data_IF_868024598044
#
_entry.id   IF_868024598044
#
_cell.length_a   1.000
_cell.length_b   1.000
_cell.length_c   1.000
_cell.angle_alpha   90.00
_cell.angle_beta   90.00
_cell.angle_gamma   90.00
#
_symmetry.space_group_name_H-M   'P 1'
#
loop_
_entity.id
_entity.type
_entity.pdbx_description
1 polymer ?
#
# COMPACT_ATOMS: atom_id res chain seq x y z
N UNK A 1 -21.95 -12.53 -8.85
CA UNK A 1 -22.21 -11.82 -7.64
C UNK A 1 -22.28 -10.15 -7.74
N UNK A 2 -23.44 -9.79 -7.76
CA UNK A 2 -23.55 -7.73 -8.03
C UNK A 2 -22.63 -7.32 -6.56
N UNK A 3 -21.74 -6.69 -6.90
CA UNK A 3 -21.02 -5.86 -5.93
C UNK A 3 -21.10 -4.27 -6.46
N UNK A 4 -21.84 -3.33 -5.15
CA UNK A 4 -22.11 -1.94 -5.13
C UNK A 4 -21.08 -1.27 -5.65
N UNK A 5 -21.62 -0.37 -6.41
CA UNK A 5 -20.71 0.39 -6.65
C UNK A 5 -19.89 1.51 -6.00
N UNK A 6 -20.25 1.42 -4.64
CA UNK A 6 -19.84 1.89 -3.77
C UNK A 6 -18.69 1.48 -2.98
N UNK A 7 -18.98 -0.16 -2.93
CA UNK A 7 -17.19 -0.74 -2.76
C UNK A 7 -16.49 -0.60 -3.42
N UNK A 8 -16.89 -0.74 -4.86
CA UNK A 8 -15.51 -0.80 -5.48
C UNK A 8 -14.82 0.84 -6.04
N UNK A 9 -15.67 1.70 -5.48
CA UNK A 9 -15.21 3.41 -5.57
C UNK A 9 -14.50 3.51 -4.51
N UNK A 10 -14.93 2.80 -2.92
CA UNK A 10 -14.09 3.27 -1.88
C UNK A 10 -12.92 2.58 -1.76
N UNK A 11 -13.18 1.42 -2.28
CA UNK A 11 -11.38 0.80 -2.53
C UNK A 11 -10.74 1.11 -3.03
N UNK A 12 -11.20 1.54 -4.61
CA UNK A 12 -10.58 3.00 -5.25
C UNK A 12 -9.81 3.95 -4.43
N UNK A 13 -10.31 4.58 -3.97
CA UNK A 13 -10.35 5.55 -2.89
C UNK A 13 -9.34 5.29 -2.04
N UNK A 14 -9.46 4.31 -0.92
CA UNK A 14 -8.49 3.94 -0.40
C UNK A 14 -7.33 3.01 -0.42
N UNK A 15 -7.18 2.78 -2.15
CA UNK A 15 -5.88 2.38 -2.16
C UNK A 15 -4.90 3.46 -3.04
N UNK A 16 -6.13 4.52 -3.63
CA UNK A 16 -5.23 5.85 -4.20
C UNK A 16 -4.98 6.45 -2.85
N UNK A 17 -5.36 6.95 -1.96
CA UNK A 17 -4.75 7.30 -0.83
C UNK A 17 -3.31 7.17 0.25
N UNK A 18 -3.59 5.53 0.05
CA UNK A 18 -2.42 4.54 0.38
C UNK A 18 -1.13 4.67 -0.36
N UNK A 19 -1.46 4.24 -1.73
CA UNK A 19 0.07 4.73 -2.82
C UNK A 19 -0.02 6.41 -2.65
N UNK A 20 -0.74 7.34 -2.69
CA UNK A 20 -0.23 8.76 -2.56
C UNK A 20 0.36 8.95 -1.45
N UNK A 21 0.45 8.01 -0.07
CA UNK A 21 0.80 8.30 1.20
C UNK A 21 2.14 7.88 1.09
N UNK A 22 2.51 6.65 0.76
CA UNK A 22 3.54 6.00 0.69
C UNK A 22 4.18 6.98 -0.54
N UNK A 23 4.09 7.02 -1.70
CA UNK A 23 4.24 8.05 -2.30
C UNK A 23 6.01 9.33 -1.45
N UNK A 24 4.13 10.37 -1.53
CA UNK A 24 5.06 11.12 -0.27
C UNK A 24 5.83 11.04 0.60
N UNK A 25 5.69 10.10 1.36
CA UNK A 25 7.22 9.80 2.28
C UNK A 25 8.30 9.05 1.98
N UNK A 26 8.10 8.23 0.77
CA UNK A 26 9.29 8.19 -0.01
C UNK A 26 10.22 9.32 -0.85
N UNK A 27 9.45 10.21 -1.16
CA UNK A 27 9.48 11.52 -1.80
C UNK A 27 10.22 12.46 -0.84
N UNK A 28 9.61 12.30 0.42
CA UNK A 28 10.18 13.52 1.32
C UNK A 28 12.15 12.71 2.17
N UNK A 29 12.04 11.56 2.36
CA UNK A 29 13.38 11.07 2.78
C UNK A 29 13.55 10.02 1.42
N UNK A 30 14.03 10.57 0.15
CA UNK A 30 14.95 9.92 -0.77
C UNK A 30 16.01 9.10 -0.86
N UNK A 31 16.80 9.82 -0.02
CA UNK A 31 18.17 8.96 0.81
C UNK A 31 17.88 7.76 1.40
N UNK A 32 16.77 7.90 2.10
CA UNK A 32 16.73 6.65 3.15
C UNK A 32 15.70 5.54 2.09
N UNK A 33 14.52 5.79 1.89
CA UNK A 33 14.42 4.68 0.55
C UNK A 33 15.54 4.22 -0.37
N UNK A 34 16.32 4.75 -0.66
CA UNK A 34 17.33 4.14 -1.55
C UNK A 34 17.73 3.36 -0.46
N UNK A 35 18.28 3.21 0.57
CA UNK A 35 18.78 2.69 1.47
C UNK A 35 18.23 1.48 1.45
N UNK A 36 17.02 1.40 2.02
CA UNK A 36 15.93 0.53 2.45
C UNK A 36 16.15 -0.68 0.91
N UNK A 37 16.20 0.17 -0.18
CA UNK A 37 16.03 -0.39 -1.10
C UNK A 37 17.12 -1.23 -1.65
N UNK A 38 18.23 -0.68 -0.80
CA UNK A 38 19.25 -1.63 -1.17
C UNK A 38 19.73 -2.89 -0.48
N UNK A 39 18.69 -2.61 1.04
CA UNK A 39 19.02 -4.04 1.78
C UNK A 39 18.15 -4.68 1.21
N UNK A 40 17.31 -4.70 0.53
CA UNK A 40 16.54 -5.58 -0.16
C UNK A 40 17.56 -6.37 -1.19
N UNK A 41 18.22 -6.35 -1.32
CA UNK A 41 19.51 -7.36 -2.23
C UNK A 41 19.01 -7.61 -3.19
N UNK A 42 17.81 -7.21 -3.56
CA UNK A 42 17.15 -7.85 -5.65
C UNK A 42 17.62 -7.11 -6.77
N UNK A 43 18.31 -5.91 -6.27
CA UNK A 43 18.66 -4.93 -7.60
C UNK A 43 20.01 -4.58 -7.22
N UNK A 44 20.99 -4.72 -8.84
CA UNK A 44 22.23 -4.20 -8.40
C UNK A 44 21.94 -2.79 -8.23
N UNK A 45 23.15 -2.39 -7.40
CA UNK A 45 23.47 -1.09 -7.30
C UNK A 45 23.36 0.08 -7.88
N UNK A 46 23.69 -0.44 -9.51
CA UNK A 46 23.66 0.34 -10.46
C UNK A 46 21.79 0.55 -10.47
N UNK A 47 20.73 -0.08 -10.47
CA UNK A 47 19.50 0.00 -10.10
C UNK A 47 19.05 0.77 -9.31
N UNK A 48 19.52 0.24 -7.85
CA UNK A 48 19.16 0.93 -7.12
C UNK A 48 18.02 2.83 -6.72
N UNK A 49 19.40 3.56 -7.01
CA UNK A 49 19.64 4.53 -7.28
C UNK A 49 18.57 5.25 -8.30
N UNK A 50 18.38 4.68 -9.62
CA UNK A 50 17.15 5.12 -10.06
C UNK A 50 15.58 4.18 -9.67
N UNK A 51 15.82 2.69 -9.29
CA UNK A 51 14.60 2.40 -8.90
C UNK A 51 14.14 3.34 -7.32
N UNK A 52 14.59 3.70 -6.55
CA UNK A 52 14.24 4.87 -5.60
C UNK A 52 13.35 5.98 -5.90
N UNK A 53 13.61 6.30 -7.41
CA UNK A 53 12.86 7.38 -8.09
C UNK A 53 11.83 7.28 -8.63
N UNK A 54 12.29 6.26 -9.77
CA UNK A 54 11.08 5.76 -10.31
C UNK A 54 10.25 4.94 -9.34
N UNK A 55 9.96 4.44 -8.62
CA UNK A 55 8.82 3.87 -7.57
C UNK A 55 8.02 4.69 -7.05
N UNK A 56 8.42 5.55 -6.38
CA UNK A 56 7.73 6.63 -6.27
C UNK A 56 6.52 6.99 -6.86
N UNK A 57 7.46 7.59 -7.89
CA UNK A 57 6.44 8.14 -9.43
C UNK A 57 5.52 7.35 -10.03
N UNK A 58 5.34 5.94 -10.07
CA UNK A 58 4.97 5.11 -10.52
C UNK A 58 3.67 5.23 -9.48
N UNK A 59 4.23 4.80 -7.82
CA UNK A 59 2.79 5.03 -7.27
C UNK A 59 1.84 6.05 -7.02
N UNK A 60 2.88 7.27 -7.44
CA UNK A 60 1.61 8.42 -7.58
C UNK A 60 0.87 8.48 -8.60
N UNK A 61 1.53 8.09 -10.02
CA UNK A 61 0.55 8.05 -11.13
C UNK A 61 -0.41 6.90 -11.32
N UNK A 62 -0.65 5.91 -10.44
CA UNK A 62 -1.20 4.30 -10.50
C UNK A 62 -2.61 5.21 -9.31
N UNK A 63 -1.59 6.17 -8.16
CA UNK A 63 -2.80 6.73 -7.52
C UNK A 63 -3.90 7.68 -7.86
N UNK A 64 -3.53 8.78 -8.70
CA UNK A 64 -4.57 9.45 -9.82
C UNK A 64 -4.59 9.34 -10.87
N UNK A 65 -4.30 7.65 -11.53
CA UNK A 65 -5.37 7.04 -12.97
C UNK A 65 -6.55 6.43 -12.06
N UNK A 66 -6.28 5.66 -10.35
CA UNK A 66 -7.70 5.01 -10.03
C UNK A 66 -8.72 6.20 -9.38
N UNK A 67 -8.70 6.94 -9.20
CA UNK A 67 -9.46 8.52 -9.07
C UNK A 67 -10.19 8.93 -10.60
N UNK A 68 -10.01 8.40 -11.82
CA UNK A 68 -9.83 8.88 -13.17
C UNK A 68 -10.76 7.50 -13.52
N UNK A 69 -12.31 7.81 -13.29
CA UNK A 69 -12.96 6.60 -13.86
C UNK A 69 -12.67 5.86 -15.06
N UNK A 70 -12.33 6.29 -16.36
CA UNK A 70 -11.96 5.53 -17.40
C UNK A 70 -10.30 4.61 -17.17
N UNK A 71 -9.49 5.45 -16.51
CA UNK A 71 -8.39 4.28 -16.42
C UNK A 71 -8.14 3.60 -15.01
N UNK A 72 -9.45 3.33 -14.32
CA UNK A 72 -9.68 2.84 -12.92
C UNK A 72 -9.57 1.16 -12.79
N UNK A 73 -10.20 0.95 -14.13
CA UNK A 73 -9.51 -0.87 -14.03
C UNK A 73 -8.14 -1.03 -14.21
N UNK A 74 -7.38 -0.50 -15.12
CA UNK A 74 -5.84 -0.30 -15.42
C UNK A 74 -4.80 -0.13 -14.06
N UNK A 75 -5.28 1.06 -13.05
CA UNK A 75 -4.72 1.56 -12.57
C UNK A 75 -5.28 0.73 -11.12
N UNK A 76 -5.99 -0.32 -10.78
CA UNK A 76 -5.88 -0.89 -10.37
C UNK A 76 -5.58 -2.31 -9.96
N UNK A 77 -5.39 -2.73 -11.36
CA UNK A 77 -4.71 -4.37 -11.75
C UNK A 77 -3.12 -3.62 -11.74
N UNK A 78 -2.58 -2.68 -12.19
CA UNK A 78 -1.18 -1.80 -11.76
C UNK A 78 -1.08 -1.85 -10.11
N UNK A 79 -2.53 -0.91 -9.51
CA UNK A 79 -1.67 -1.41 -8.24
C UNK A 79 -1.97 -2.45 -7.28
N UNK A 80 -2.44 -3.25 -7.96
CA UNK A 80 -2.62 -4.84 -7.22
C UNK A 80 -1.17 -5.37 -7.87
N UNK A 81 -0.65 -5.28 -8.88
CA UNK A 81 0.44 -6.33 -9.42
C UNK A 81 1.76 -5.64 -8.59
N UNK A 82 2.22 -3.61 -8.07
CA UNK A 82 2.64 -3.41 -7.41
C UNK A 82 2.57 -3.83 -6.09
N UNK A 83 1.54 -3.98 -5.37
CA UNK A 83 1.28 -4.26 -4.03
C UNK A 83 1.89 -5.75 -4.01
N UNK A 84 2.01 -6.30 -5.12
CA UNK A 84 1.83 -8.16 -5.03
C UNK A 84 3.57 -8.47 -5.01
N UNK A 85 4.23 -6.97 -6.07
CA UNK A 85 5.58 -6.89 -6.46
C UNK A 85 6.59 -7.03 -4.85
N UNK A 86 5.93 -5.72 -4.28
CA UNK A 86 6.28 -5.53 -2.86
C UNK A 86 6.35 -6.71 -1.92
N UNK A 87 5.11 -7.22 -1.63
CA UNK A 87 4.94 -8.64 -0.69
C UNK A 87 5.91 -9.92 -1.18
N UNK A 88 6.18 -9.72 -2.74
CA UNK A 88 7.60 -10.85 -2.87
C UNK A 88 8.67 -10.45 -2.71
N UNK A 89 8.99 -9.18 -2.98
CA UNK A 89 10.37 -8.80 -2.52
C UNK A 89 10.22 -8.63 -0.63
N UNK A 90 9.57 -8.64 -0.40
CA UNK A 90 9.07 -9.26 1.45
C UNK A 90 9.17 -10.54 1.61
N UNK A 91 8.80 -11.06 1.14
CA UNK A 91 8.56 -12.75 1.10
C UNK A 91 9.81 -13.36 1.01
N UNK A 92 10.69 -13.12 0.00
CA UNK A 92 12.16 -13.01 -0.15
C UNK A 92 13.02 -12.83 0.23
N UNK A 93 13.01 -12.01 1.11
CA UNK A 93 13.67 -11.31 2.53
C UNK A 93 13.27 -12.06 3.64
N UNK A 94 12.18 -12.41 4.09
CA UNK A 94 11.77 -13.45 5.02
C UNK A 94 12.31 -14.85 4.58
N UNK A 95 12.32 -15.49 4.00
CA UNK A 95 12.73 -16.91 3.26
C UNK A 95 14.49 -16.95 3.43
N UNK A 96 15.41 -15.76 2.93
CA UNK A 96 16.59 -15.53 3.30
C UNK A 96 17.15 -15.38 5.25
N UNK A 97 15.91 -15.52 5.71
CA UNK A 97 16.19 -14.89 7.06
C UNK A 97 16.56 -13.44 7.34
N UNK A 98 16.19 -12.56 6.66
CA UNK A 98 16.54 -10.95 6.65
C UNK A 98 15.44 -10.17 7.42
N UNK A 99 15.06 -10.22 8.53
CA UNK A 99 13.81 -9.58 9.53
C UNK A 99 14.32 -8.19 9.81
N UNK A 100 15.39 -7.78 9.42
CA UNK A 100 15.61 -6.29 10.46
C UNK A 100 15.92 -4.71 9.24
N UNK A 101 14.81 -5.28 8.21
CA UNK A 101 15.01 -4.77 7.38
C UNK A 101 13.42 -4.02 7.22
N UNK A 102 13.37 -2.51 6.77
CA UNK A 102 12.07 -1.64 6.87
C UNK A 102 11.39 -2.38 6.03
N UNK A 103 9.93 -2.42 6.22
CA UNK A 103 8.82 -2.40 5.11
C UNK A 103 9.10 -1.67 3.85
N UNK A 104 9.43 0.15 4.98
CA UNK A 104 9.20 0.91 3.77
C UNK A 104 7.96 1.91 3.60
N UNK A 105 6.64 0.92 3.44
CA UNK A 105 5.65 1.38 3.25
C UNK A 105 5.08 2.51 4.31
N UNK A 106 5.43 1.97 5.33
CA UNK A 106 5.24 3.23 6.43
C UNK A 106 6.03 4.36 6.52
N UNK A 107 5.53 5.64 7.02
CA UNK A 107 5.97 6.84 6.78
C UNK A 107 7.62 6.77 7.74
N UNK A 108 8.79 7.65 7.46
CA UNK A 108 10.09 7.22 7.97
C UNK A 108 10.20 7.30 9.29
N UNK A 109 9.16 7.89 10.28
CA UNK A 109 8.90 7.26 11.81
C UNK A 109 9.05 6.30 11.65
N UNK A 110 8.59 4.98 11.34
CA UNK A 110 8.38 3.83 11.62
C UNK A 110 8.61 2.77 10.81
N UNK A 111 10.01 2.79 11.68
CA UNK A 111 11.02 1.50 11.56
C UNK A 111 10.22 0.46 11.91
N UNK A 112 9.85 -0.69 10.91
CA UNK A 112 8.77 -1.95 10.82
C UNK A 112 9.41 -2.82 10.46
N UNK A 113 9.93 -3.82 10.85
CA UNK A 113 10.93 -4.56 10.49
C UNK A 113 10.17 -5.94 10.13
N UNK A 114 10.82 -6.33 8.97
CA UNK A 114 9.90 -7.64 8.17
C UNK A 114 9.04 -8.53 8.84
N UNK A 115 7.84 -8.45 9.36
CA UNK A 115 7.47 -9.91 9.53
C UNK A 115 6.45 -10.53 8.83
N UNK A 116 6.24 -11.53 9.42
CA UNK A 116 4.90 -12.43 8.26
C UNK A 116 3.64 -11.60 8.17
N UNK A 117 3.07 -11.26 8.61
CA UNK A 117 2.08 -10.41 9.40
C UNK A 117 1.91 -9.50 8.44
N UNK A 118 2.95 -8.62 7.75
CA UNK A 118 3.16 -7.62 6.13
C UNK A 118 2.72 -8.52 5.04
N UNK A 119 3.26 -10.04 5.02
CA UNK A 119 2.11 -10.69 3.94
C UNK A 119 1.03 -10.73 3.82
N UNK A 120 0.11 -10.83 5.05
CA UNK A 120 -1.21 -10.59 4.94
C UNK A 120 -2.10 -9.54 4.61
N UNK A 121 -1.12 -8.49 5.70
CA UNK A 121 -1.57 -7.32 5.17
C UNK A 121 -1.13 -6.86 3.81
N UNK A 122 -0.13 -7.04 2.53
CA UNK A 122 -0.32 -6.62 1.20
C UNK A 122 -1.15 -7.55 0.80
N UNK A 123 -1.37 -8.98 0.90
CA UNK A 123 -2.27 -9.92 0.60
C UNK A 123 -3.66 -9.07 0.39
N UNK A 124 -4.16 -8.95 1.67
CA UNK A 124 -5.32 -7.92 1.68
C UNK A 124 -5.72 -7.16 0.90
N UNK A 125 -4.46 -6.27 0.74
CA UNK A 125 -4.51 -5.40 0.22
C UNK A 125 -4.79 -5.06 -1.66
N UNK A 126 -3.99 -6.29 -1.74
CA UNK A 126 -4.17 -6.70 -3.16
C UNK A 126 -5.47 -7.30 -3.18
N UNK A 127 -5.93 -8.13 -2.49
CA UNK A 127 -7.79 -8.17 -2.98
C UNK A 127 -8.39 -7.02 -3.03
N UNK A 128 -8.51 -6.19 -1.81
CA UNK A 128 -9.07 -5.01 -2.18
C UNK A 128 -8.86 -3.62 -3.33
N UNK A 129 -7.71 -4.22 -4.16
CA UNK A 129 -6.95 -3.52 -5.29
C UNK A 129 -7.74 -4.37 -6.48
N UNK A 130 -7.74 -5.34 -6.35
CA UNK A 130 -8.39 -6.68 -7.36
C UNK A 130 -10.31 -6.37 -7.50
N UNK A 131 -10.76 -5.97 -6.18
CA UNK A 131 -11.80 -5.68 -6.19
C UNK A 131 -12.34 -3.79 -7.01
N UNK A 132 -11.46 -3.15 -6.83
CA UNK A 132 -11.87 -1.98 -7.24
C UNK A 132 -11.29 -2.28 -8.62
N UNK A 133 -10.67 -3.21 -9.27
CA UNK A 133 -10.54 -3.43 -10.81
C UNK A 133 -12.01 -4.27 -11.29
N UNK A 134 -12.84 -4.30 -10.67
CA UNK A 134 -14.58 -4.83 -11.12
C UNK A 134 -14.89 -3.72 -11.91
N UNK A 135 -15.92 -3.67 -13.14
CA UNK A 135 -16.37 -2.28 -13.67
C UNK A 135 -17.56 -2.17 -12.83
N UNK A 136 -18.23 -1.30 -12.25
CA UNK A 136 -18.98 -1.42 -11.43
C UNK A 136 -20.32 -0.80 -12.47
N UNK A 137 -21.41 -1.67 -12.17
CA UNK A 137 -22.47 -1.15 -12.94
C UNK A 137 -22.92 0.46 -13.21
N UNK A 138 -23.07 0.77 -13.81
CA UNK A 138 -23.62 2.05 -14.22
C UNK A 138 -25.05 2.46 -13.76
N UNK A 139 -25.26 2.94 -12.32
CA UNK A 139 -26.03 3.31 -11.61
C UNK A 139 -25.84 4.82 -10.94
N UNK A 140 -26.74 5.50 -11.62
CA UNK A 140 -26.87 7.04 -10.54
C UNK A 140 -26.45 7.28 -9.08
N UNK A 141 -25.06 8.03 -8.96
CA UNK A 141 -24.52 8.05 -7.71
C UNK A 141 -25.33 9.28 -7.23
N UNK A 142 -26.35 8.99 -6.20
CA UNK A 142 -26.57 10.01 -5.65
C UNK A 142 -25.95 10.64 -4.46
N UNK A 143 -26.15 11.85 -4.37
CA UNK A 143 -25.20 13.03 -3.18
C UNK A 143 -25.10 11.82 -1.89
N UNK A 144 -25.98 11.23 -1.86
CA UNK A 144 -25.77 10.32 -0.73
C UNK A 144 -25.13 9.18 -0.46
N UNK A 145 -24.77 8.76 -1.69
CA UNK A 145 -24.16 7.60 -2.25
C UNK A 145 -22.65 7.92 -2.21
N UNK A 146 -21.88 9.19 -2.81
CA UNK A 146 -20.90 10.22 -2.79
C UNK A 146 -20.57 10.40 -1.26
N UNK A 147 -21.34 10.20 -0.50
CA UNK A 147 -21.07 10.52 1.46
C UNK A 147 -20.87 9.10 1.57
N UNK A 148 -21.41 8.75 1.67
CA UNK A 148 -21.06 6.50 2.31
C UNK A 148 -20.28 6.30 1.33
N UNK A 149 -19.49 6.72 0.27
CA UNK A 149 -18.21 6.37 -0.19
C UNK A 149 -17.03 6.85 0.65
N UNK A 150 -17.08 8.09 0.68
CA UNK A 150 -15.93 9.06 1.34
C UNK A 150 -16.21 8.39 2.64
N UNK A 151 -17.07 8.26 3.32
CA UNK A 151 -17.15 7.80 4.60
C UNK A 151 -16.70 5.74 4.53
N UNK A 152 -16.77 5.45 4.00
CA UNK A 152 -16.56 3.96 3.92
C UNK A 152 -14.77 3.99 3.49
N UNK A 153 -14.48 4.95 2.81
CA UNK A 153 -12.59 5.06 2.78
C UNK A 153 -11.94 5.60 3.42
N UNK A 154 -12.51 6.87 4.35
CA UNK A 154 -12.40 7.25 5.60
C UNK A 154 -11.97 5.93 6.65
N UNK A 155 -12.87 5.47 6.99
CA UNK A 155 -12.81 4.30 8.13
C UNK A 155 -11.80 3.23 7.62
N UNK A 156 -11.73 2.97 6.38
CA UNK A 156 -10.97 1.79 5.87
C UNK A 156 -9.77 2.50 6.06
N UNK A 157 -9.14 3.89 5.72
CA UNK A 157 -8.12 4.72 5.58
C UNK A 157 -7.78 4.13 7.25
N UNK A 158 -8.88 4.91 8.49
CA UNK A 158 -8.27 4.81 9.89
C UNK A 158 -8.03 3.25 10.64
N UNK A 159 -8.91 2.28 9.86
CA UNK A 159 -8.40 1.17 10.49
C UNK A 159 -7.10 0.60 9.72
N UNK A 160 -6.52 1.01 8.50
CA UNK A 160 -5.35 0.48 8.09
C UNK A 160 -4.10 1.25 8.99
N UNK A 161 -4.31 2.63 9.46
CA UNK A 161 -3.36 3.66 10.02
C UNK A 161 -3.21 2.82 11.55
N UNK A 162 -4.67 2.57 11.91
CA UNK A 162 -4.40 2.18 13.18
C UNK A 162 -3.36 0.47 13.26
N UNK A 163 -4.23 -0.22 12.45
CA UNK A 163 -3.48 -1.38 12.03
C UNK A 163 -2.15 -1.42 12.34
N UNK A 164 -1.46 -0.79 11.07
CA UNK A 164 0.06 -0.42 10.59
C UNK A 164 0.47 0.64 12.52
N UNK A 165 0.31 1.37 12.41
CA UNK A 165 0.37 1.98 14.30
C UNK A 165 0.76 0.72 15.26
N UNK A 166 0.07 -0.28 15.46
CA UNK A 166 0.07 -1.25 16.31
C UNK A 166 0.83 -2.52 15.94
N UNK A 167 1.44 -2.67 14.74
CA UNK A 167 2.48 -3.37 13.98
C UNK A 167 3.59 -2.61 14.22
N UNK A 168 4.11 -1.40 14.23
CA UNK A 168 4.96 -0.68 14.07
C UNK A 168 5.28 -0.75 15.50
N UNK A 169 4.87 -0.42 16.35
CA UNK A 169 4.76 -0.21 18.00
C UNK A 169 4.53 -1.40 18.53
N UNK A 170 4.32 -3.07 18.15
CA UNK A 170 4.78 -4.17 18.58
C UNK A 170 5.66 -4.60 19.30
N UNK A 171 6.93 -4.49 18.57
CA UNK A 171 8.18 -4.84 19.50
C UNK A 171 8.09 -4.03 20.90
N UNK A 172 7.64 -2.55 20.92
CA UNK A 172 7.99 -1.57 22.25
C UNK A 172 6.95 -2.28 23.17
N UNK A 173 5.73 -2.79 22.60
CA UNK A 173 4.35 -3.40 23.27
C UNK A 173 5.16 -4.55 24.15
N UNK A 174 5.59 -5.43 23.66
CA UNK A 174 6.42 -6.84 24.13
C UNK A 174 7.35 -6.18 25.04
N UNK A 175 8.27 -5.66 24.79
CA UNK A 175 9.24 -4.80 26.03
C UNK A 175 8.19 -4.71 27.04
N UNK A 176 7.13 -4.02 27.43
CA UNK A 176 6.38 -3.51 28.30
C UNK A 176 5.99 -4.40 29.47
N UNK A 177 5.78 -5.71 28.31
CA UNK A 177 5.06 -6.95 28.81
C UNK A 177 6.04 -8.14 29.33
N UNK A 178 6.84 -7.60 29.67
CA UNK A 178 8.45 -8.50 29.82
C UNK A 178 8.95 -10.01 28.84
N UNK A 179 8.30 -9.51 27.61
CA UNK A 179 8.35 -10.66 26.78
C UNK A 179 9.86 -10.17 25.95
#
# INVERSE_FOLDING_TARGET
MHIDPIFIIASALAIAVLLASAATHKLRAPARFARQLADYQLLPEALTRPAARVIPAVELVIAFALLVPATRAVAALSAAGLIALYAAAIGINLWRGRRDIDCGCAGPDQAQPLRPILLLRNGALVAVALLASVLPIARDLGFFDGFVTVAASAVALLIYAAADGLLANSPLLLKLIGR
#
